data_IF_549911953582
#
_entry.id   IF_549911953582
#
_cell.length_a   1.000
_cell.length_b   1.000
_cell.length_c   1.000
_cell.angle_alpha   90.00
_cell.angle_beta   90.00
_cell.angle_gamma   90.00
#
_symmetry.space_group_name_H-M   'P 1'
#
loop_
_entity.id
_entity.type
_entity.pdbx_description
1 polymer ?
#
# COMPACT_ATOMS: atom_id res chain seq x y z
N UNK A 1 -47.04 -21.60 -12.53
CA UNK A 1 -45.34 -20.91 -12.76
C UNK A 1 -44.73 -20.70 -13.90
N UNK A 2 -44.47 -19.54 -14.41
CA UNK A 2 -44.00 -19.06 -15.62
C UNK A 2 -42.58 -19.77 -15.87
N UNK A 3 -42.34 -19.97 -17.19
CA UNK A 3 -41.52 -20.26 -17.44
C UNK A 3 -40.80 -19.54 -17.88
N UNK A 4 -39.28 -18.97 -17.58
CA UNK A 4 -38.24 -18.10 -17.82
C UNK A 4 -37.97 -17.94 -19.21
N UNK A 5 -38.65 -17.39 -19.90
CA UNK A 5 -37.99 -17.38 -21.59
C UNK A 5 -37.02 -17.30 -22.22
N UNK A 6 -35.80 -18.11 -21.55
CA UNK A 6 -34.57 -17.94 -21.82
C UNK A 6 -33.89 -17.86 -23.85
N UNK A 7 -33.65 -16.48 -24.17
CA UNK A 7 -32.67 -16.66 -25.77
C UNK A 7 -31.52 -17.23 -25.80
N UNK A 8 -31.99 -17.94 -26.53
CA UNK A 8 -30.42 -18.59 -26.89
C UNK A 8 -30.21 -18.01 -28.08
N UNK A 9 -29.01 -17.49 -28.31
CA UNK A 9 -28.11 -16.91 -29.18
C UNK A 9 -27.13 -17.36 -29.80
N UNK A 10 -26.87 -17.55 -31.51
CA UNK A 10 -25.90 -18.19 -32.22
C UNK A 10 -25.40 -16.61 -32.66
N UNK A 11 -23.78 -16.68 -32.04
CA UNK A 11 -23.45 -15.62 -32.42
C UNK A 11 -22.04 -15.64 -33.79
N UNK A 12 -21.89 -14.81 -34.73
CA UNK A 12 -20.65 -15.38 -36.01
C UNK A 12 -20.46 -13.80 -35.87
N UNK A 13 -19.19 -13.82 -36.08
CA UNK A 13 -17.95 -12.74 -36.01
C UNK A 13 -16.64 -12.85 -37.00
N UNK A 14 -16.84 -11.93 -37.86
CA UNK A 14 -15.60 -11.94 -38.95
C UNK A 14 -14.55 -10.79 -38.63
N UNK A 15 -13.47 -11.33 -38.93
CA UNK A 15 -12.34 -10.11 -39.12
C UNK A 15 -12.55 -9.88 -40.42
N UNK A 16 -12.37 -8.58 -40.49
CA UNK A 16 -12.37 -7.29 -41.39
C UNK A 16 -10.86 -7.83 -42.71
N UNK A 17 -11.33 -7.15 -43.37
CA UNK A 17 -10.26 -7.18 -44.62
C UNK A 17 -8.53 -6.30 -43.89
N UNK A 18 -7.23 -6.81 -44.57
CA UNK A 18 -6.13 -5.80 -44.11
C UNK A 18 -6.05 -5.53 -45.24
N UNK A 19 -5.45 -4.14 -45.04
CA UNK A 19 -4.93 -3.47 -46.69
C UNK A 19 -3.90 -4.12 -47.16
N UNK A 20 -4.32 -3.94 -48.69
CA UNK A 20 -3.31 -4.72 -49.41
C UNK A 20 -2.09 -4.52 -49.76
N UNK A 21 -1.92 -3.11 -49.15
CA UNK A 21 -0.30 -2.91 -48.88
C UNK A 21 0.71 -3.80 -47.57
N UNK A 22 -0.32 -4.49 -47.36
CA UNK A 22 0.95 -5.21 -46.22
C UNK A 22 0.56 -6.72 -46.81
N UNK A 23 2.14 -7.04 -46.85
CA UNK A 23 2.40 -8.35 -47.47
C UNK A 23 2.52 -9.33 -46.29
N UNK A 24 1.90 -10.42 -46.32
CA UNK A 24 1.80 -11.47 -45.48
C UNK A 24 3.01 -12.22 -45.03
N UNK A 25 4.39 -11.71 -45.59
CA UNK A 25 5.52 -12.28 -44.60
C UNK A 25 6.04 -11.61 -43.92
N UNK A 26 5.63 -9.85 -44.06
CA UNK A 26 5.58 -9.21 -42.84
C UNK A 26 4.84 -8.78 -41.76
N UNK A 27 3.67 -9.63 -42.13
CA UNK A 27 2.71 -9.61 -41.19
C UNK A 27 2.84 -11.12 -40.22
N UNK A 28 3.63 -11.92 -40.98
CA UNK A 28 4.05 -13.58 -39.76
C UNK A 28 5.13 -12.91 -39.21
N UNK A 29 6.34 -12.15 -39.28
CA UNK A 29 7.47 -11.38 -38.87
C UNK A 29 6.94 -10.83 -37.65
N UNK A 30 5.75 -9.85 -38.21
CA UNK A 30 5.31 -9.16 -37.10
C UNK A 30 4.61 -10.27 -35.89
N UNK A 31 3.93 -11.12 -36.18
CA UNK A 31 3.01 -12.33 -35.44
C UNK A 31 3.94 -12.81 -34.28
N UNK A 32 5.14 -12.77 -35.07
CA UNK A 32 6.27 -13.85 -34.04
C UNK A 32 6.86 -13.18 -33.16
N UNK A 33 7.33 -11.44 -33.52
CA UNK A 33 7.72 -10.83 -32.56
C UNK A 33 6.33 -10.45 -31.50
N UNK A 34 4.97 -10.50 -32.01
CA UNK A 34 4.40 -9.98 -30.92
C UNK A 34 4.44 -11.53 -29.96
N UNK A 35 4.75 -12.89 -30.47
CA UNK A 35 4.87 -14.26 -29.84
C UNK A 35 5.58 -14.45 -28.68
N UNK A 36 6.85 -13.95 -29.39
CA UNK A 36 7.91 -14.13 -28.45
C UNK A 36 8.81 -12.33 -28.95
N UNK A 37 8.73 -11.46 -28.00
CA UNK A 37 9.44 -10.40 -28.32
C UNK A 37 11.01 -10.89 -28.20
N UNK A 38 11.64 -9.81 -29.38
CA UNK A 38 13.22 -10.14 -29.42
C UNK A 38 14.07 -8.30 -30.03
N UNK A 39 12.74 -7.69 -29.74
CA UNK A 39 13.35 -6.46 -29.85
C UNK A 39 13.46 -5.91 -31.75
N UNK A 40 12.88 -6.92 -32.28
CA UNK A 40 13.28 -6.41 -34.03
C UNK A 40 11.92 -5.56 -34.51
N UNK A 41 12.56 -4.77 -35.58
CA UNK A 41 11.87 -3.31 -35.85
C UNK A 41 10.71 -4.11 -36.93
N UNK A 42 9.27 -4.07 -36.63
CA UNK A 42 8.29 -4.80 -37.97
C UNK A 42 7.49 -4.12 -37.61
N UNK A 43 6.61 -4.35 -39.13
CA UNK A 43 5.58 -3.29 -39.44
C UNK A 43 4.35 -3.15 -38.54
N UNK A 44 4.10 -1.63 -38.34
CA UNK A 44 2.82 -1.12 -37.46
C UNK A 44 2.11 -2.16 -37.66
N UNK A 45 1.63 -2.81 -36.48
CA UNK A 45 0.12 -3.69 -36.27
C UNK A 45 -1.26 -3.20 -37.27
N UNK A 46 -1.66 -3.47 -37.75
CA UNK A 46 -2.93 -3.31 -38.94
C UNK A 46 -4.24 -3.25 -37.42
N UNK A 47 -4.99 -2.37 -37.86
CA UNK A 47 -6.31 -2.19 -37.13
C UNK A 47 -7.45 -3.44 -37.35
N UNK A 48 -7.45 -4.08 -36.18
CA UNK A 48 -8.32 -5.24 -36.27
C UNK A 48 -10.23 -4.92 -36.31
N UNK A 49 -10.32 -4.76 -37.71
CA UNK A 49 -12.08 -4.53 -37.96
C UNK A 49 -12.42 -6.22 -37.64
N UNK A 50 -13.78 -6.13 -37.01
CA UNK A 50 -14.76 -7.25 -37.18
C UNK A 50 -16.24 -6.37 -37.28
N UNK A 51 -16.80 -7.85 -37.69
CA UNK A 51 -18.66 -7.45 -38.16
C UNK A 51 -18.64 -8.47 -37.57
N UNK A 52 -19.93 -8.58 -36.43
CA UNK A 52 -20.59 -9.51 -35.47
C UNK A 52 -21.96 -9.27 -35.79
N UNK A 53 -22.85 -10.67 -35.91
CA UNK A 53 -24.40 -11.31 -36.24
C UNK A 53 -24.42 -12.17 -35.04
N UNK A 54 -25.53 -11.84 -34.78
CA UNK A 54 -26.19 -12.38 -33.68
C UNK A 54 -27.44 -12.76 -34.24
N UNK A 55 -28.15 -13.62 -33.38
CA UNK A 55 -29.58 -14.48 -33.79
C UNK A 55 -30.15 -15.35 -32.89
N UNK A 56 -30.93 -15.24 -32.48
CA UNK A 56 -31.89 -15.79 -31.41
C UNK A 56 -32.89 -16.59 -32.30
N UNK A 57 -33.28 -17.40 -32.86
CA UNK A 57 -34.55 -18.68 -33.33
C UNK A 57 -35.49 -18.35 -32.44
N UNK A 58 -35.39 -18.83 -30.71
CA UNK A 58 -36.67 -18.68 -30.40
C UNK A 58 -37.06 -17.30 -29.94
N UNK A 59 -36.21 -16.29 -29.50
CA UNK A 59 -37.23 -15.44 -29.65
C UNK A 59 -36.83 -13.84 -30.95
N UNK A 60 -36.80 -14.67 -31.99
CA UNK A 60 -36.93 -14.22 -33.64
C UNK A 60 -35.82 -12.87 -33.18
N UNK A 61 -35.37 -12.37 -32.70
CA UNK A 61 -34.36 -11.50 -32.63
C UNK A 61 -33.03 -11.50 -33.05
N UNK A 62 -32.68 -10.20 -34.33
CA UNK A 62 -31.11 -10.54 -34.70
C UNK A 62 -30.99 -9.11 -34.65
N UNK A 63 -29.30 -9.38 -33.82
CA UNK A 63 -28.46 -7.89 -33.96
C UNK A 63 -27.31 -8.28 -34.94
N UNK A 64 -27.27 -7.09 -35.31
CA UNK A 64 -25.99 -6.97 -36.44
C UNK A 64 -25.10 -5.33 -36.04
N UNK A 65 -23.94 -5.78 -35.73
CA UNK A 65 -22.80 -4.59 -35.51
C UNK A 65 -21.90 -4.90 -37.28
N UNK A 66 -22.13 -4.14 -37.78
CA UNK A 66 -21.33 -3.77 -39.46
C UNK A 66 -20.07 -3.61 -39.01
N UNK A 67 -19.87 -2.24 -38.12
CA UNK A 67 -18.06 -2.12 -37.47
C UNK A 67 -17.76 -2.01 -35.58
N UNK A 68 -17.07 -3.32 -35.62
CA UNK A 68 -16.38 -3.16 -34.25
C UNK A 68 -14.37 -3.13 -34.56
N UNK A 69 -14.61 -2.14 -34.06
CA UNK A 69 -12.74 -1.72 -33.72
C UNK A 69 -12.27 -2.76 -32.49
N UNK A 70 -11.29 -3.82 -32.83
CA UNK A 70 -10.59 -4.56 -31.87
C UNK A 70 -9.45 -4.46 -31.95
N UNK A 71 -8.78 -4.63 -30.19
CA UNK A 71 -7.34 -4.85 -30.46
C UNK A 71 -7.07 -5.92 -30.01
N UNK A 72 -5.68 -6.08 -30.71
CA UNK A 72 -5.27 -7.84 -30.74
C UNK A 72 -5.04 -7.98 -29.31
N UNK A 73 -4.70 -9.18 -28.84
CA UNK A 73 -4.48 -9.80 -27.47
C UNK A 73 -3.26 -9.15 -27.10
N UNK A 74 -2.63 -9.80 -27.85
CA UNK A 74 -0.96 -9.47 -27.15
C UNK A 74 -1.00 -8.07 -27.13
N UNK A 75 -1.30 -6.97 -27.79
CA UNK A 75 -1.13 -5.81 -27.92
C UNK A 75 -1.62 -5.46 -26.31
N UNK A 76 -3.15 -5.89 -26.11
CA UNK A 76 -3.64 -6.02 -25.05
C UNK A 76 -3.29 -5.66 -23.40
N UNK A 77 -2.48 -7.42 -23.84
CA UNK A 77 -1.74 -7.83 -22.33
C UNK A 77 -0.60 -6.77 -22.17
N UNK A 78 0.55 -6.64 -23.50
CA UNK A 78 1.73 -5.93 -23.34
C UNK A 78 1.51 -4.59 -22.87
N UNK A 79 0.34 -3.67 -23.58
CA UNK A 79 -0.41 -2.71 -22.62
C UNK A 79 -0.90 -2.56 -21.01
N UNK A 80 -1.51 -3.60 -20.94
CA UNK A 80 -2.14 -4.09 -19.16
C UNK A 80 -1.06 -4.72 -18.61
N UNK A 81 0.46 -4.98 -18.72
CA UNK A 81 1.30 -5.09 -18.09
C UNK A 81 2.12 -3.98 -17.81
N UNK A 82 2.28 -3.58 -18.90
CA UNK A 82 3.23 -1.73 -19.19
C UNK A 82 2.32 -0.56 -17.79
N UNK A 83 1.19 -0.63 -17.82
CA UNK A 83 0.31 0.34 -16.66
C UNK A 83 0.90 -0.30 -15.42
N UNK A 84 0.09 -1.81 -15.67
CA UNK A 84 0.64 -2.64 -14.02
C UNK A 84 1.92 -2.09 -13.38
N UNK A 85 2.61 -1.89 -14.50
CA UNK A 85 4.12 -1.68 -14.33
C UNK A 85 4.44 -0.60 -13.60
N UNK A 86 3.81 0.85 -14.43
CA UNK A 86 3.43 1.93 -13.97
C UNK A 86 2.91 2.65 -13.06
N UNK A 87 1.98 1.92 -12.63
CA UNK A 87 1.32 2.18 -11.64
C UNK A 87 2.09 1.08 -10.22
N UNK A 88 2.77 0.21 -10.50
CA UNK A 88 3.29 -0.60 -9.61
C UNK A 88 4.81 0.62 -9.16
N UNK A 89 5.48 0.93 -9.94
CA UNK A 89 6.71 1.33 -10.08
C UNK A 89 6.42 3.03 -9.16
N UNK A 90 5.43 3.74 -9.57
CA UNK A 90 4.91 5.29 -8.41
C UNK A 90 4.73 4.64 -6.71
N UNK A 91 3.68 3.49 -6.96
CA UNK A 91 3.11 3.28 -5.45
C UNK A 91 4.13 2.81 -4.58
N UNK A 92 5.43 1.72 -5.18
CA UNK A 92 6.35 1.18 -4.95
C UNK A 92 7.00 2.12 -3.76
N UNK A 93 6.78 3.83 -4.46
CA UNK A 93 7.51 4.97 -4.02
C UNK A 93 7.05 5.55 -2.51
N UNK A 94 5.65 5.18 -2.61
CA UNK A 94 4.36 6.06 -1.50
C UNK A 94 4.49 5.23 -0.35
N UNK A 95 4.71 5.51 1.19
CA UNK A 95 4.90 5.48 2.04
C UNK A 95 3.69 4.55 2.50
N UNK A 96 3.51 3.37 3.09
CA UNK A 96 2.54 2.78 3.57
C UNK A 96 2.34 3.18 4.56
N UNK A 97 2.47 3.86 5.87
CA UNK A 97 2.71 5.13 7.22
C UNK A 97 2.12 6.20 6.85
N UNK A 98 2.74 6.92 5.79
CA UNK A 98 2.14 7.57 5.42
C UNK A 98 0.73 7.95 5.29
N UNK A 99 0.30 7.09 4.46
CA UNK A 99 -1.26 6.95 3.88
C UNK A 99 -2.10 5.98 5.27
N UNK A 100 -1.47 5.20 5.99
CA UNK A 100 -2.06 4.24 7.03
C UNK A 100 -2.52 5.83 8.09
N UNK A 101 -1.80 6.41 8.25
CA UNK A 101 -2.28 7.75 9.13
C UNK A 101 -2.74 8.56 8.89
N UNK A 102 -2.78 8.97 7.30
CA UNK A 102 -4.33 9.45 6.68
C UNK A 102 -5.62 8.76 6.62
N UNK A 103 -5.35 7.50 6.69
CA UNK A 103 -6.98 6.80 6.26
C UNK A 103 -7.28 6.36 7.83
N UNK A 104 -6.30 6.77 8.98
CA UNK A 104 -6.72 6.94 10.32
C UNK A 104 -7.63 7.88 10.80
N UNK A 105 -6.79 9.02 10.32
CA UNK A 105 -7.56 10.19 10.83
C UNK A 105 -9.06 10.48 9.69
N UNK A 106 -8.88 9.75 8.64
CA UNK A 106 -10.21 9.85 8.08
C UNK A 106 -11.32 9.10 8.60
N UNK A 107 -10.84 7.75 9.25
CA UNK A 107 -11.75 7.03 9.75
C UNK A 107 -12.64 7.80 11.14
N UNK A 108 -11.10 8.82 12.02
CA UNK A 108 -12.15 9.68 12.84
C UNK A 108 -12.86 10.96 12.62
N UNK A 109 -12.76 11.45 11.27
CA UNK A 109 -13.22 12.18 10.73
C UNK A 109 -14.61 11.64 10.20
N UNK A 110 -14.70 10.50 10.08
CA UNK A 110 -15.69 10.09 9.47
C UNK A 110 -17.26 9.56 11.23
N UNK A 111 -15.98 9.12 12.34
CA UNK A 111 -16.24 9.30 13.46
C UNK A 111 -17.14 10.17 14.08
N UNK A 112 -16.25 11.96 13.94
CA UNK A 112 -16.84 13.01 14.06
C UNK A 112 -18.04 13.44 13.64
N UNK A 113 -17.88 13.38 11.98
CA UNK A 113 -19.11 13.59 11.33
C UNK A 113 -20.47 13.26 11.88
N UNK A 114 -20.57 11.51 12.51
CA UNK A 114 -21.61 10.70 12.40
C UNK A 114 -22.46 11.24 13.63
N UNK A 115 -21.26 11.41 15.13
CA UNK A 115 -21.36 12.44 16.54
C UNK A 115 -22.04 13.52 16.06
N UNK A 116 -20.93 14.47 15.81
CA UNK A 116 -21.98 15.69 15.75
C UNK A 116 -23.02 15.76 15.11
N UNK A 117 -23.41 15.02 13.54
CA UNK A 117 -25.20 14.70 13.11
C UNK A 117 -25.89 14.11 14.13
N UNK A 118 -25.80 13.20 14.87
CA UNK A 118 -26.39 12.40 16.25
C UNK A 118 -26.64 13.90 17.12
N UNK A 119 -25.79 14.29 17.52
CA UNK A 119 -25.89 15.30 18.69
C UNK A 119 -26.86 16.63 18.33
N UNK A 120 -26.69 17.33 17.54
CA UNK A 120 -27.06 18.61 16.70
C UNK A 120 -28.10 17.97 16.06
N UNK A 121 -29.23 18.32 16.52
CA UNK A 121 -30.72 17.83 15.34
C UNK A 121 -30.37 18.57 13.59
N UNK A 122 -30.45 19.55 14.21
CA UNK A 122 -30.29 20.72 12.67
C UNK A 122 -29.20 20.62 11.79
N UNK A 123 -28.59 19.70 12.57
CA UNK A 123 -26.73 19.58 11.60
C UNK A 123 -26.96 18.07 11.11
N UNK A 124 -28.45 17.29 11.48
CA UNK A 124 -28.25 15.27 11.27
C UNK A 124 -27.93 15.24 9.47
N UNK A 125 -28.58 16.18 8.45
CA UNK A 125 -28.62 15.70 7.17
C UNK A 125 -27.25 15.96 6.86
N UNK A 126 -26.50 17.10 6.62
CA UNK A 126 -25.35 16.84 5.90
C UNK A 126 -24.51 16.38 6.93
N UNK A 127 -24.41 16.36 8.00
CA UNK A 127 -23.30 15.86 8.87
C UNK A 127 -23.46 13.86 8.62
N UNK A 128 -24.40 13.48 8.48
CA UNK A 128 -24.77 11.96 8.22
C UNK A 128 -24.43 12.03 6.98
N UNK A 129 -24.89 12.70 5.88
CA UNK A 129 -24.51 12.52 4.76
C UNK A 129 -22.69 12.27 4.27
N UNK A 130 -22.32 13.62 4.84
CA UNK A 130 -20.73 13.46 4.96
C UNK A 130 -19.91 12.22 6.11
N UNK A 131 -20.43 11.86 6.90
CA UNK A 131 -20.68 10.31 7.53
C UNK A 131 -20.20 9.54 6.50
N UNK A 132 -21.26 9.31 5.39
CA UNK A 132 -21.13 7.89 4.50
C UNK A 132 -20.55 8.06 3.65
N UNK A 133 -20.32 9.20 2.97
CA UNK A 133 -19.31 9.45 1.72
C UNK A 133 -18.17 9.21 2.33
N UNK A 134 -17.39 9.94 4.06
CA UNK A 134 -16.07 9.37 4.85
C UNK A 134 -16.10 8.37 5.14
N UNK A 135 -16.79 7.29 5.27
CA UNK A 135 -16.75 6.20 5.37
C UNK A 135 -16.70 5.15 4.51
N UNK A 136 -17.39 5.59 2.82
CA UNK A 136 -16.91 4.97 1.86
C UNK A 136 -15.87 5.08 1.36
N UNK A 137 -14.76 6.74 1.53
CA UNK A 137 -13.60 6.47 1.40
C UNK A 137 -12.50 6.01 2.17
N UNK A 138 -12.87 5.44 3.49
CA UNK A 138 -11.90 5.20 4.29
C UNK A 138 -12.51 3.26 4.16
N UNK A 139 -13.84 2.83 3.40
CA UNK A 139 -13.78 1.48 3.58
C UNK A 139 -13.27 0.87 2.11
N UNK A 140 -13.44 1.29 1.25
CA UNK A 140 -13.55 1.28 -0.38
C UNK A 140 -12.22 1.56 -0.92
N UNK A 141 -11.64 2.68 -0.51
CA UNK A 141 -10.28 3.36 -0.98
C UNK A 141 -9.29 3.18 -0.22
N UNK A 142 -8.93 3.86 1.13
CA UNK A 142 -7.99 4.22 1.93
C UNK A 142 -8.18 2.56 2.13
N UNK A 143 -8.46 1.81 2.47
CA UNK A 143 -7.95 -0.08 2.76
C UNK A 143 -7.37 -0.87 1.87
N UNK A 144 -8.24 -0.47 0.95
CA UNK A 144 -7.91 -0.99 -0.81
C UNK A 144 -5.78 -0.74 -1.10
N UNK A 145 -6.01 0.92 -0.91
CA UNK A 145 -4.84 1.29 -1.15
C UNK A 145 -3.89 0.73 -0.56
N UNK A 146 -4.11 0.93 0.83
CA UNK A 146 -3.06 -0.14 1.78
C UNK A 146 -2.91 -1.12 1.39
N UNK A 147 -3.84 -2.05 1.07
CA UNK A 147 -3.61 -3.37 0.51
C UNK A 147 -2.52 -3.32 -0.87
N UNK A 148 -2.88 -2.57 -2.11
CA UNK A 148 -2.06 -2.54 -2.51
C UNK A 148 -0.11 -2.31 -2.71
N UNK A 149 -0.31 -0.79 -1.82
CA UNK A 149 0.64 -0.75 -1.32
C UNK A 149 1.59 -1.92 -0.35
N UNK A 150 0.59 -2.52 0.12
CA UNK A 150 1.60 -3.95 0.62
C UNK A 150 1.86 -4.80 -0.04
N UNK A 151 0.81 -5.34 -0.90
CA UNK A 151 1.30 -6.32 -2.27
C UNK A 151 2.74 -6.24 -2.60
N UNK A 152 2.66 -4.71 -3.28
CA UNK A 152 3.95 -4.26 -4.03
C UNK A 152 5.44 -4.22 -3.02
N UNK A 153 4.87 -3.78 -1.79
CA UNK A 153 6.11 -3.92 -0.77
C UNK A 153 6.24 -5.34 -0.41
N UNK A 154 5.94 -6.28 -0.80
CA UNK A 154 6.09 -7.46 0.16
C UNK A 154 7.14 -8.17 -0.40
N UNK A 155 7.57 -7.87 -1.41
CA UNK A 155 9.33 -8.60 -1.50
C UNK A 155 10.34 -7.98 -0.81
N UNK A 156 10.19 -6.00 -0.50
CA UNK A 156 11.25 -5.58 0.33
C UNK A 156 11.25 -6.09 1.83
N UNK A 157 9.63 -5.67 2.32
CA UNK A 157 9.75 -6.84 3.95
C UNK A 157 10.32 -7.90 3.68
N UNK A 158 10.16 -9.14 2.90
CA UNK A 158 10.64 -10.70 2.83
C UNK A 158 11.85 -10.11 3.06
N UNK A 159 13.19 -9.02 1.81
CA UNK A 159 14.46 -9.47 2.10
C UNK A 159 15.14 -8.66 3.22
N UNK A 160 14.06 -7.34 4.07
CA UNK A 160 14.72 -7.03 4.98
C UNK A 160 14.28 -8.00 5.98
N UNK A 161 13.48 -9.02 6.70
CA UNK A 161 13.52 -9.68 7.69
C UNK A 161 14.38 -11.04 7.23
N UNK A 162 14.61 -11.42 6.04
CA UNK A 162 15.67 -12.35 5.57
C UNK A 162 17.12 -11.65 6.62
N UNK A 163 17.43 -10.12 5.67
CA UNK A 163 19.13 -9.70 5.80
C UNK A 163 18.75 -9.84 7.72
N UNK A 164 17.55 -9.45 8.22
CA UNK A 164 17.85 -9.28 9.72
C UNK A 164 17.99 -11.39 10.75
N UNK A 165 17.43 -11.97 10.53
CA UNK A 165 17.53 -13.05 10.89
C UNK A 165 18.76 -13.52 10.38
N UNK A 166 19.84 -13.12 9.06
CA UNK A 166 21.16 -13.51 8.91
C UNK A 166 21.86 -13.02 9.40
N UNK A 167 21.75 -11.95 10.06
CA UNK A 167 22.38 -10.87 11.11
C UNK A 167 22.83 -11.73 12.82
N UNK A 168 21.41 -11.61 13.03
CA UNK A 168 21.34 -12.41 14.25
C UNK A 168 21.56 -13.42 14.37
N UNK A 169 21.27 -14.76 12.91
CA UNK A 169 22.45 -16.00 13.40
C UNK A 169 23.64 -15.71 13.17
N UNK A 170 24.23 -15.03 12.44
CA UNK A 170 25.69 -14.31 12.91
C UNK A 170 26.36 -14.08 13.91
N UNK A 171 25.60 -13.16 14.46
CA UNK A 171 25.50 -12.81 15.59
C UNK A 171 25.63 -13.90 17.32
N UNK A 172 24.82 -14.84 16.38
CA UNK A 172 24.78 -15.99 17.64
C UNK A 172 25.73 -16.85 17.31
N UNK A 173 26.26 -17.49 16.26
CA UNK A 173 27.10 -18.07 15.69
C UNK A 173 28.53 -17.53 16.77
N UNK A 174 28.64 -15.94 16.61
CA UNK A 174 30.09 -15.39 17.24
C UNK A 174 30.55 -15.41 18.76
N UNK A 175 28.56 -15.12 19.58
CA UNK A 175 28.81 -15.93 21.07
C UNK A 175 29.22 -16.91 21.51
N UNK A 176 28.88 -18.33 20.28
CA UNK A 176 29.36 -19.66 20.96
C UNK A 176 30.89 -20.06 20.51
N UNK A 177 31.57 -18.79 20.10
CA UNK A 177 32.94 -19.04 19.72
C UNK A 177 33.41 -18.93 20.82
N UNK A 178 33.10 -17.22 21.48
CA UNK A 178 33.95 -16.87 22.68
C UNK A 178 33.61 -17.84 24.12
N UNK A 179 32.55 -18.49 24.17
CA UNK A 179 32.45 -19.63 25.29
C UNK A 179 33.39 -20.88 25.20
N UNK A 180 33.96 -21.47 24.54
CA UNK A 180 35.08 -22.45 24.31
C UNK A 180 36.33 -21.84 24.37
N UNK A 181 36.94 -21.23 25.02
CA UNK A 181 38.34 -20.71 25.42
C UNK A 181 38.39 -20.40 26.84
N UNK A 182 37.84 -20.64 27.73
CA UNK A 182 38.27 -20.41 29.71
C UNK A 182 37.37 -21.23 30.01
N UNK A 183 37.59 -22.57 30.15
CA UNK A 183 36.81 -23.81 30.89
C UNK A 183 37.86 -24.89 30.67
N UNK A 184 39.07 -25.01 30.99
CA UNK A 184 40.26 -26.63 30.93
C UNK A 184 40.26 -26.77 32.22
N UNK A 185 39.28 -26.32 33.49
CA UNK A 185 39.90 -27.15 34.73
C UNK A 185 38.96 -27.02 35.55
N UNK A 186 38.15 -28.10 36.32
CA UNK A 186 37.38 -28.37 37.04
C UNK A 186 36.44 -29.53 36.89
N UNK A 187 37.06 -30.79 37.28
CA UNK A 187 36.04 -32.09 37.30
C UNK A 187 35.31 -32.38 38.70
N UNK A 188 34.22 -32.00 39.00
CA UNK A 188 33.24 -33.58 40.00
C UNK A 188 31.97 -33.42 39.84
N UNK A 189 30.96 -34.53 39.90
CA UNK A 189 30.00 -34.63 40.65
C UNK A 189 28.42 -34.48 40.12
N UNK A 190 28.02 -35.66 39.21
CA UNK A 190 26.63 -36.42 39.15
C UNK A 190 25.86 -35.89 38.31
N UNK A 191 25.42 -37.47 37.93
CA UNK A 191 25.07 -37.53 36.52
C UNK A 191 23.79 -37.04 36.33
N UNK A 192 22.55 -37.89 35.33
CA UNK A 192 21.56 -37.89 34.65
C UNK A 192 20.27 -36.68 34.07
N UNK A 193 20.08 -36.97 33.37
CA UNK A 193 20.03 -37.81 32.06
C UNK A 193 20.09 -37.65 30.77
N UNK A 194 20.69 -38.55 29.86
CA UNK A 194 20.12 -38.23 28.53
C UNK A 194 20.60 -39.99 27.97
N UNK A 195 19.37 -40.14 27.15
CA UNK A 195 19.14 -41.77 26.48
C UNK A 195 20.40 -41.22 25.79
N UNK A 196 21.44 -42.32 25.51
CA UNK A 196 22.28 -42.69 24.49
C UNK A 196 21.38 -43.36 22.83
N UNK A 197 21.72 -42.63 21.82
CA UNK A 197 21.66 -42.86 20.59
C UNK A 197 22.80 -42.95 19.70
N UNK A 198 24.06 -43.14 20.07
CA UNK A 198 25.25 -43.34 19.48
C UNK A 198 26.02 -44.60 19.55
N UNK A 199 25.76 -45.14 17.58
CA UNK A 199 26.73 -46.37 17.37
C UNK A 199 28.43 -45.95 17.25
N UNK A 200 29.52 -47.14 17.18
CA UNK A 200 30.37 -46.64 17.29
C UNK A 200 31.07 -47.09 16.07
N UNK A 201 31.13 -45.20 15.63
CA UNK A 201 31.86 -44.98 14.28
C UNK A 201 31.63 -43.60 14.25
N UNK A 202 33.25 -42.78 14.51
CA UNK A 202 32.84 -41.31 15.06
C UNK A 202 33.45 -40.53 13.68
N UNK A 203 32.30 -40.27 13.04
CA UNK A 203 31.91 -39.50 12.06
C UNK A 203 31.06 -38.33 12.69
N UNK A 204 31.03 -37.26 13.00
CA UNK A 204 29.82 -36.20 13.18
C UNK A 204 28.96 -36.07 11.88
N UNK A 205 27.82 -36.69 12.47
CA UNK A 205 26.82 -36.18 11.25
C UNK A 205 26.85 -34.64 11.09
N UNK A 206 26.58 -34.72 9.92
CA UNK A 206 26.53 -33.17 9.16
C UNK A 206 25.28 -32.33 10.05
N UNK A 207 25.97 -31.04 10.22
CA UNK A 207 24.82 -30.21 11.09
C UNK A 207 24.24 -29.56 9.90
N UNK A 208 22.87 -30.39 9.67
CA UNK A 208 22.02 -29.52 9.16
C UNK A 208 21.80 -27.85 9.58
N UNK A 209 22.13 -27.01 8.71
CA UNK A 209 21.80 -25.78 8.91
C UNK A 209 20.12 -25.95 8.77
N UNK A 210 19.83 -24.67 9.45
CA UNK A 210 18.21 -24.84 8.78
C UNK A 210 17.69 -24.80 7.55
N UNK A 211 16.56 -26.20 6.98
CA UNK A 211 16.33 -25.90 6.21
C UNK A 211 15.39 -24.41 5.86
N UNK A 212 15.39 -23.78 4.69
CA UNK A 212 14.79 -22.50 4.80
C UNK A 212 13.11 -23.19 4.42
N UNK A 213 12.34 -22.81 5.55
CA UNK A 213 11.24 -23.24 5.74
C UNK A 213 10.70 -22.59 4.22
N UNK A 214 9.63 -23.91 3.28
CA UNK A 214 9.21 -24.06 2.69
C UNK A 214 8.29 -22.66 2.34
N UNK A 215 8.21 -21.78 1.17
CA UNK A 215 7.74 -20.64 0.84
C UNK A 215 6.40 -20.84 1.49
N UNK A 216 5.21 -20.34 2.60
CA UNK A 216 3.99 -20.68 2.74
C UNK A 216 2.93 -20.02 2.11
N UNK A 217 2.32 -21.15 1.70
CA UNK A 217 1.47 -20.74 0.48
C UNK A 217 0.43 -19.56 0.66
N UNK A 218 0.41 -18.39 0.06
CA UNK A 218 0.27 -17.82 -0.07
C UNK A 218 -1.46 -17.20 -0.05
N UNK A 219 -1.69 -17.10 0.92
CA UNK A 219 -3.49 -16.80 1.41
C UNK A 219 -3.34 -15.63 1.06
N UNK A 220 -4.21 -15.07 -0.20
CA UNK A 220 -4.32 -13.05 0.34
C UNK A 220 -5.20 -12.83 0.90
N UNK A 221 -6.15 -13.77 1.82
CA UNK A 221 -7.06 -13.24 3.06
C UNK A 221 -6.46 -13.45 4.31
N UNK A 222 -5.05 -13.97 4.20
CA UNK A 222 -4.22 -13.76 5.43
C UNK A 222 -3.53 -12.43 6.07
N UNK A 223 -3.04 -11.71 4.29
CA UNK A 223 -2.08 -10.38 4.10
C UNK A 223 -3.85 -9.85 4.68
N UNK A 224 -4.55 -9.53 4.59
CA UNK A 224 -6.17 -9.22 4.12
C UNK A 224 -6.41 -8.79 5.91
N UNK A 225 -6.49 -9.94 6.69
CA UNK A 225 -7.05 -10.25 7.87
C UNK A 225 -5.87 -9.57 8.81
N UNK A 226 -4.67 -9.55 8.37
CA UNK A 226 -3.65 -9.13 9.62
C UNK A 226 -3.41 -7.59 8.99
N UNK A 227 -3.65 -7.25 7.72
CA UNK A 227 -4.28 -5.37 7.66
C UNK A 227 -4.82 -4.82 8.57
N UNK A 228 -6.35 -5.56 8.53
CA UNK A 228 -7.41 -5.07 9.27
C UNK A 228 -7.63 -5.27 10.57
N UNK A 229 -6.42 -6.46 10.93
CA UNK A 229 -6.44 -6.43 12.44
C UNK A 229 -6.01 -5.54 13.30
N UNK A 230 -4.61 -4.93 12.76
CA UNK A 230 -3.57 -3.63 12.89
C UNK A 230 -4.67 -2.60 12.72
N UNK A 231 -5.21 -2.33 11.79
CA UNK A 231 -6.08 -1.11 11.76
C UNK A 231 -7.11 -0.94 12.67
N UNK A 232 -8.21 -1.94 12.89
CA UNK A 232 -9.20 -1.80 14.35
C UNK A 232 -8.54 -1.78 15.53
N UNK A 233 -7.14 -2.97 15.72
CA UNK A 233 -6.69 -2.72 17.10
C UNK A 233 -5.79 -1.13 17.02
N UNK A 234 -5.45 -0.66 15.91
CA UNK A 234 -5.19 0.68 16.37
C UNK A 234 -6.41 1.96 16.62
N UNK A 235 -7.30 1.25 16.42
CA UNK A 235 -8.78 2.44 16.41
C UNK A 235 -9.13 2.12 17.84
N UNK A 236 -8.79 0.93 18.43
CA UNK A 236 -9.49 0.43 19.84
C UNK A 236 -8.45 0.85 20.41
N UNK A 237 -7.02 1.22 20.25
CA UNK A 237 -6.08 1.63 21.06
C UNK A 237 -6.25 3.25 21.20
N UNK A 238 -6.49 4.45 19.99
CA UNK A 238 -6.89 5.66 20.06
C UNK A 238 -8.24 5.89 20.66
N UNK A 239 -8.97 4.91 21.15
CA UNK A 239 -10.81 5.53 21.27
C UNK A 239 -10.71 5.25 22.70
N UNK A 240 -9.97 4.16 23.05
CA UNK A 240 -8.97 4.39 24.89
C UNK A 240 -8.27 5.65 25.11
N UNK A 241 -7.57 5.81 24.44
CA UNK A 241 -6.64 7.28 24.78
C UNK A 241 -7.40 8.28 24.77
N UNK A 242 -8.43 8.46 24.08
CA UNK A 242 -8.97 9.32 23.87
C UNK A 242 -10.60 9.34 24.45
N UNK A 243 -11.18 8.37 25.49
CA UNK A 243 -11.41 8.06 26.38
C UNK A 243 -10.69 8.98 27.83
N UNK A 244 -9.64 8.68 27.62
CA UNK A 244 -9.17 8.86 28.69
C UNK A 244 -8.21 10.61 28.63
N UNK A 245 -7.90 11.15 27.83
CA UNK A 245 -8.00 12.32 27.27
C UNK A 245 -9.74 13.30 27.76
N UNK A 246 -10.80 12.84 27.85
CA UNK A 246 -11.63 12.99 28.06
C UNK A 246 -12.21 13.29 29.53
N UNK A 247 -11.56 12.45 29.91
CA UNK A 247 -11.46 12.22 31.55
C UNK A 247 -10.48 12.70 32.35
N UNK A 248 -9.44 13.05 31.73
CA UNK A 248 -7.94 13.95 32.36
C UNK A 248 -8.21 15.11 33.02
N UNK A 249 -7.69 15.61 33.84
CA UNK A 249 -7.22 17.27 34.11
C UNK A 249 -7.37 17.96 33.03
N UNK A 250 -7.17 19.18 32.77
CA UNK A 250 -7.38 20.27 31.40
C UNK A 250 -5.68 20.29 31.14
N UNK A 251 -5.10 20.40 32.20
CA UNK A 251 -3.41 20.25 31.75
C UNK A 251 -3.04 19.03 31.24
N UNK A 252 -3.44 18.08 31.75
CA UNK A 252 -3.27 16.80 31.09
C UNK A 252 -3.78 16.64 29.63
N UNK A 253 -4.64 17.21 29.47
CA UNK A 253 -5.92 17.15 28.69
C UNK A 253 -5.17 18.03 27.27
N UNK A 254 -4.84 18.92 27.54
CA UNK A 254 -3.80 19.73 26.63
C UNK A 254 -2.74 19.31 26.13
N UNK A 255 -1.87 18.80 27.15
CA UNK A 255 -0.42 18.26 26.65
C UNK A 255 -0.81 16.75 25.68
N UNK A 256 -1.85 15.89 26.22
CA UNK A 256 -2.10 14.88 25.47
C UNK A 256 -2.64 14.78 24.26
N UNK A 257 -3.66 16.17 24.07
CA UNK A 257 -3.81 16.58 22.85
C UNK A 257 -3.11 17.05 21.74
N UNK A 258 -1.91 17.78 22.61
CA UNK A 258 -0.88 18.39 21.33
C UNK A 258 0.10 17.42 20.91
N UNK A 259 0.61 16.23 22.57
CA UNK A 259 1.12 15.75 21.62
C UNK A 259 0.70 14.32 20.20
N UNK A 260 -0.58 14.01 20.65
CA UNK A 260 -1.52 13.10 19.88
C UNK A 260 -1.92 14.43 18.38
N UNK A 261 -1.58 15.64 18.20
CA UNK A 261 -2.18 16.70 17.59
C UNK A 261 -0.26 16.17 16.63
N UNK A 262 0.49 16.51 17.08
CA UNK A 262 1.82 16.55 16.80
C UNK A 262 2.35 15.02 16.02
N UNK A 263 1.86 13.79 16.66
CA UNK A 263 1.99 12.47 16.15
C UNK A 263 0.84 12.20 15.14
N UNK A 264 -0.30 12.43 14.86
CA UNK A 264 -0.97 12.62 13.47
C UNK A 264 -0.44 13.51 12.27
N UNK A 265 -0.23 15.00 12.89
CA UNK A 265 -0.01 15.53 11.84
C UNK A 265 1.31 15.85 11.22
N UNK A 266 2.36 14.56 12.02
CA UNK A 266 3.83 14.00 11.35
C UNK A 266 3.30 12.88 10.29
N UNK A 267 2.20 12.96 9.61
CA UNK A 267 2.03 12.35 7.93
C UNK A 267 3.01 12.03 7.30
N UNK A 268 3.56 13.19 7.12
CA UNK A 268 4.52 13.31 6.14
C UNK A 268 5.91 12.66 6.43
N UNK A 269 6.17 12.68 7.76
CA UNK A 269 7.34 12.25 8.42
C UNK A 269 7.93 11.02 7.76
N UNK A 270 7.19 9.87 7.65
CA UNK A 270 7.12 8.55 7.12
C UNK A 270 7.60 8.68 5.37
N UNK A 271 7.11 9.43 4.82
CA UNK A 271 7.35 10.02 2.92
C UNK A 271 8.69 10.40 3.15
N UNK A 272 8.86 11.08 3.61
CA UNK A 272 10.50 12.16 3.87
C UNK A 272 11.51 10.57 4.13
N UNK A 273 11.13 9.50 5.31
CA UNK A 273 12.15 8.74 5.34
C UNK A 273 12.19 7.82 4.42
N UNK A 274 11.22 7.31 3.63
CA UNK A 274 11.09 6.66 2.30
C UNK A 274 11.74 7.23 1.47
N UNK A 275 11.82 8.38 1.19
CA UNK A 275 12.67 9.21 0.21
C UNK A 275 14.28 9.17 0.35
N UNK A 276 14.44 9.49 1.44
CA UNK A 276 15.62 9.31 2.25
C UNK A 276 16.35 7.57 1.82
N UNK A 277 15.40 6.37 2.19
CA UNK A 277 16.03 5.23 2.18
C UNK A 277 16.09 4.60 0.47
N UNK A 278 15.18 5.01 0.05
CA UNK A 278 14.84 4.17 -1.16
C UNK A 278 15.94 5.47 -2.69
N UNK A 279 16.69 6.72 -2.13
CA UNK A 279 17.04 7.60 -3.21
C UNK A 279 15.70 8.04 -4.27
N UNK A 280 14.43 8.22 -3.83
CA UNK A 280 13.58 8.29 -4.92
C UNK A 280 13.31 9.80 -4.83
N UNK A 281 13.24 10.49 -5.66
CA UNK A 281 12.46 11.85 -6.32
C UNK A 281 11.18 11.68 -6.51
N UNK A 282 10.06 12.56 -6.63
CA UNK A 282 8.85 12.67 -6.74
C UNK A 282 7.77 11.38 -6.08
N UNK A 283 8.18 10.52 -5.39
CA UNK A 283 7.36 9.93 -4.19
C UNK A 283 5.85 9.86 -4.43
N UNK A 284 5.42 11.24 -4.06
CA UNK A 284 4.17 11.96 -4.53
C UNK A 284 3.78 12.96 -5.61
N UNK A 285 2.58 13.01 -5.99
CA UNK A 285 2.89 14.44 -6.78
C UNK A 285 2.61 15.60 -5.76
N UNK A 286 3.46 16.47 -6.28
CA UNK A 286 3.00 17.73 -5.80
C UNK A 286 1.64 18.63 -5.40
N UNK A 287 0.54 18.17 -6.56
CA UNK A 287 -0.80 18.83 -6.17
C UNK A 287 -1.48 17.81 -4.84
N UNK A 288 -0.93 16.36 -4.69
CA UNK A 288 -1.38 15.61 -3.74
C UNK A 288 -1.30 16.41 -1.97
N UNK A 289 0.56 16.66 -2.15
CA UNK A 289 0.86 17.14 -1.03
C UNK A 289 0.46 18.53 -0.35
N UNK A 290 -0.08 19.23 -1.78
CA UNK A 290 -0.42 20.37 -1.13
C UNK A 290 -2.05 20.42 -1.01
N UNK A 291 -2.90 19.55 -1.72
CA UNK A 291 -4.22 19.27 -1.55
C UNK A 291 -4.58 18.77 -0.04
N UNK A 292 -3.80 17.64 -0.19
CA UNK A 292 -3.95 17.07 1.25
C UNK A 292 -3.50 17.78 2.11
N UNK A 293 -2.17 18.70 2.62
CA UNK A 293 -1.64 19.28 3.23
C UNK A 293 -3.02 20.52 3.90
N UNK A 294 -4.10 21.66 2.62
CA UNK A 294 -4.64 22.19 2.71
C UNK A 294 -6.01 21.78 3.57
N UNK A 295 -6.43 20.51 2.89
CA UNK A 295 -7.50 19.72 3.36
C UNK A 295 -7.76 19.40 4.86
N UNK A 296 -6.44 18.66 5.23
CA UNK A 296 -6.19 18.28 6.49
C UNK A 296 -6.15 19.92 7.76
N UNK A 297 -5.46 20.80 7.30
CA UNK A 297 -5.28 21.90 8.27
C UNK A 297 -6.77 22.67 8.06
N UNK A 298 -7.82 23.06 7.29
CA UNK A 298 -8.79 23.41 7.14
C UNK A 298 -9.90 23.01 8.83
N UNK A 299 -9.72 21.73 9.19
CA UNK A 299 -10.84 21.89 10.38
C UNK A 299 -9.91 21.95 11.40
N UNK A 300 -8.67 21.92 11.71
CA UNK A 300 -7.73 22.22 13.10
C UNK A 300 -7.62 23.84 12.95
N UNK A 301 -7.84 24.28 11.79
CA UNK A 301 -7.85 26.18 11.98
C UNK A 301 -8.76 27.01 11.99
N UNK A 302 -10.23 25.96 11.83
CA UNK A 302 -11.52 26.37 11.94
C UNK A 302 -11.46 25.90 13.61
N UNK A 303 -11.49 24.92 14.22
CA UNK A 303 -12.18 24.68 15.89
C UNK A 303 -10.87 25.23 16.28
N UNK A 304 -9.78 25.87 16.27
CA UNK A 304 -8.67 26.28 16.93
C UNK A 304 -7.97 28.04 17.28
N UNK A 305 -8.59 28.16 15.77
CA UNK A 305 -8.53 29.56 14.93
C UNK A 305 -9.63 30.33 15.00
N UNK A 306 -10.57 29.58 14.92
CA UNK A 306 -11.58 30.98 14.79
C UNK A 306 -12.38 31.01 15.85
N UNK A 307 -12.93 32.85 16.40
CA UNK A 307 -13.41 33.18 17.34
C UNK A 307 -14.86 32.56 17.65
N UNK A 308 -15.70 32.65 16.80
CA UNK A 308 -17.11 32.18 16.08
C UNK A 308 -16.96 30.73 15.64
N UNK A 309 -16.72 29.39 16.44
CA UNK A 309 -17.07 28.58 15.68
C UNK A 309 -17.97 27.39 16.54
N UNK A 310 -18.55 26.24 15.80
CA UNK A 310 -19.97 25.97 16.24
C UNK A 310 -19.53 25.26 17.82
N UNK A 311 -18.43 24.79 18.03
CA UNK A 311 -18.02 24.65 19.48
C UNK A 311 -17.80 25.32 20.82
N UNK A 312 -17.94 26.63 20.75
CA UNK A 312 -17.12 27.75 21.52
C UNK A 312 -16.40 27.50 22.16
N UNK A 313 -15.05 26.81 21.58
CA UNK A 313 -13.94 26.98 21.78
C UNK A 313 -12.92 28.03 21.69
N UNK A 314 -12.18 28.82 22.85
CA UNK A 314 -11.38 29.79 22.77
C UNK A 314 -10.43 29.63 21.75
N UNK A 315 -10.07 30.77 20.68
CA UNK A 315 -8.99 30.51 19.95
C UNK A 315 -7.84 30.42 20.64
N UNK A 316 -7.13 29.53 20.11
CA UNK A 316 -5.73 28.85 20.77
C UNK A 316 -3.97 29.09 19.80
N UNK A 317 -3.01 29.70 20.64
CA UNK A 317 -2.03 30.14 19.80
C UNK A 317 -1.15 28.71 19.40
N UNK A 318 -1.41 27.67 20.00
CA UNK A 318 -0.66 26.47 19.21
C UNK A 318 -0.63 25.69 18.13
N UNK A 319 -2.01 26.48 17.85
CA UNK A 319 -2.47 25.80 15.91
C UNK A 319 -1.92 26.56 14.79
N UNK A 320 -1.12 27.82 15.19
CA UNK A 320 -0.07 28.03 14.27
C UNK A 320 1.29 27.67 14.52
N UNK A 321 1.86 26.72 15.70
CA UNK A 321 2.66 26.13 15.40
C UNK A 321 2.56 24.54 14.61
N UNK A 322 1.25 24.15 15.02
CA UNK A 322 0.92 22.89 14.10
C UNK A 322 1.09 23.04 12.45
N UNK A 323 0.55 24.52 12.13
CA UNK A 323 0.97 24.98 10.48
C UNK A 323 1.96 25.27 10.50
N UNK A 324 2.89 25.85 11.24
CA UNK A 324 3.92 25.76 11.15
C UNK A 324 5.05 24.68 10.85
N UNK A 325 4.90 23.59 11.79
CA UNK A 325 4.83 22.24 11.85
C UNK A 325 4.95 21.12 10.29
N UNK A 326 3.72 21.60 9.88
CA UNK A 326 3.36 20.70 8.59
C UNK A 326 3.99 21.14 7.29
N UNK A 327 3.72 22.58 7.25
CA UNK A 327 4.67 23.70 6.18
C UNK A 327 6.12 23.14 6.46
N UNK A 328 6.79 22.68 7.46
CA UNK A 328 8.12 22.41 7.28
C UNK A 328 8.06 20.88 6.85
N UNK A 329 7.47 19.99 6.87
CA UNK A 329 7.27 18.86 6.42
C UNK A 329 7.17 18.60 4.95
N UNK A 330 6.18 19.94 4.16
CA UNK A 330 6.03 19.78 3.05
C UNK A 330 7.54 20.12 2.72
N UNK A 331 7.78 21.49 3.22
CA UNK A 331 8.92 22.21 2.47
C UNK A 331 10.22 21.23 1.92
N UNK A 332 10.48 19.91 2.87
CA UNK A 332 11.40 19.07 3.39
C UNK A 332 11.23 18.42 2.12
N UNK A 333 9.92 17.68 1.80
CA UNK A 333 9.43 17.00 0.51
C UNK A 333 9.60 17.76 -0.65
N UNK A 334 9.54 19.45 -0.88
CA UNK A 334 9.71 19.48 -2.07
C UNK A 334 11.07 19.97 -2.07
N UNK A 335 12.08 20.08 -1.17
CA UNK A 335 13.44 20.03 -1.05
C UNK A 335 14.16 18.79 -1.72
N UNK A 336 13.73 17.69 -0.83
CA UNK A 336 13.79 16.47 -1.55
C UNK A 336 13.88 16.15 -2.98
N UNK A 337 12.73 16.65 -3.21
CA UNK A 337 12.75 16.52 -4.78
C UNK A 337 13.34 17.58 -5.70
N UNK A 338 13.88 18.64 -5.59
CA UNK A 338 14.28 19.75 -5.77
C UNK A 338 16.14 18.90 -6.03
N UNK A 339 16.65 19.26 -4.67
CA UNK A 339 18.35 19.08 -4.23
C UNK A 339 18.09 17.49 -4.38
N UNK A 340 17.31 16.88 -4.37
CA UNK A 340 17.08 15.48 -4.17
C UNK A 340 17.20 15.08 -2.69
N UNK A 341 16.64 13.26 -2.85
CA UNK A 341 16.07 13.31 -1.05
C UNK A 341 17.03 12.50 -0.24
N UNK A 342 18.20 12.77 -0.12
CA UNK A 342 19.41 12.77 0.50
C UNK A 342 20.01 14.18 1.33
N UNK A 343 19.40 15.17 0.24
CA UNK A 343 20.12 16.53 0.57
C UNK A 343 20.74 17.00 1.92
N UNK A 344 20.42 16.36 3.02
CA UNK A 344 20.66 16.77 4.34
C UNK A 344 21.80 15.52 5.05
N UNK A 345 21.95 14.79 4.46
CA UNK A 345 22.68 13.94 4.87
C UNK A 345 24.07 13.90 4.64
N UNK A 346 25.05 13.81 5.92
CA UNK A 346 26.68 13.86 5.57
C UNK A 346 26.79 12.84 4.45
N UNK A 347 27.71 13.15 3.56
CA UNK A 347 28.65 12.26 2.70
C UNK A 347 28.92 10.81 3.47
N UNK A 348 29.53 11.21 4.49
CA UNK A 348 30.39 9.91 5.94
C UNK A 348 29.23 8.82 5.80
N UNK A 349 28.22 8.92 5.98
CA UNK A 349 27.08 7.77 6.44
C UNK A 349 26.52 7.32 4.98
N UNK A 350 27.42 6.15 4.54
CA UNK A 350 27.30 6.04 3.70
C UNK A 350 26.02 4.60 4.06
N UNK A 351 25.11 5.33 2.86
CA UNK A 351 23.42 3.91 2.87
C UNK A 351 23.60 3.80 1.34
N UNK A 352 23.64 2.20 0.95
CA UNK A 352 23.45 1.39 -0.26
C UNK A 352 22.61 1.93 -1.10
N UNK A 353 23.11 2.03 -2.22
CA UNK A 353 21.99 2.63 -3.25
C UNK A 353 20.90 1.88 -4.09
#
# INVERSE_FOLDING_TARGET
MSETSSCHYQMYMQLGEINSSVRSTSLKELEREMATPQGISTIKAPHLNSTLFMYSPNCRLAIGIKYGEGMKREKFYAKAVNYAGMAGTSVSKVSYWTIAIQVFMDSYLCMLHLTTGILVDFLFIPFVAASFFSFVLVAMFGMRYMLVIWRIQRPERRGRRNRAAAAAAAAAANNTATGASTGAEAAAATTINRATDTMPGGLPLPVQAPRPAAPEPDSPRSDMQALYGRFYWMLIASLVTLYKIAISSTRVQNMMISACALLLFSFWIPQIVRNVIRGSKRGLSLWFVLGMTVTRLVLPIYFYGCPENLMGHEPTKWIWGLVLWIALQVAVLLLQDWLGPRFFIPKKVWLPR
#
